data_IF_777261369028
#
_entry.id   IF_777261369028
#
_cell.length_a   1.000
_cell.length_b   1.000
_cell.length_c   1.000
_cell.angle_alpha   90.00
_cell.angle_beta   90.00
_cell.angle_gamma   90.00
#
_symmetry.space_group_name_H-M   'P 1'
#
loop_
_entity.id
_entity.type
_entity.pdbx_description
1 polymer ?
#
# COMPACT_ATOMS: atom_id res chain seq x y z
N UNK A 1 2.53 -32.72 48.70
CA UNK A 1 3.09 -33.00 47.24
C UNK A 1 1.74 -32.93 46.48
N UNK A 2 0.46 -31.48 46.64
CA UNK A 2 -0.42 -31.30 46.11
C UNK A 2 -0.75 -29.95 45.45
N UNK A 3 0.06 -29.46 46.31
CA UNK A 3 0.05 -27.53 46.37
C UNK A 3 0.80 -26.83 45.40
N UNK A 4 2.19 -27.81 45.42
CA UNK A 4 3.57 -27.36 44.43
C UNK A 4 3.49 -27.38 43.59
N UNK A 5 2.38 -28.45 42.75
CA UNK A 5 2.27 -28.80 41.29
C UNK A 5 1.19 -27.74 40.69
N UNK A 6 0.27 -27.09 41.27
CA UNK A 6 -0.43 -26.44 40.56
C UNK A 6 0.08 -24.54 40.51
N UNK A 7 1.34 -24.40 41.28
CA UNK A 7 2.29 -23.40 40.71
C UNK A 7 2.82 -23.53 39.62
N UNK A 8 3.24 -24.46 39.26
CA UNK A 8 3.93 -24.61 38.27
C UNK A 8 3.17 -25.01 36.80
N UNK A 9 2.00 -25.27 36.43
CA UNK A 9 1.05 -25.49 35.66
C UNK A 9 0.70 -23.79 35.95
N UNK A 10 0.69 -22.60 36.33
CA UNK A 10 0.62 -21.55 35.87
C UNK A 10 2.16 -20.47 35.27
N UNK A 11 3.07 -21.25 35.73
CA UNK A 11 4.39 -20.48 35.25
C UNK A 11 5.10 -21.06 34.11
N UNK A 12 4.20 -21.63 33.00
CA UNK A 12 4.27 -21.96 31.74
C UNK A 12 3.89 -21.17 30.86
N UNK A 13 3.75 -20.26 31.09
CA UNK A 13 2.27 -19.11 30.16
C UNK A 13 3.31 -18.01 29.75
N UNK A 14 4.75 -17.47 30.18
CA UNK A 14 5.02 -16.70 29.78
C UNK A 14 6.62 -16.71 29.19
N UNK A 15 6.88 -16.79 28.07
CA UNK A 15 7.62 -16.76 27.28
C UNK A 15 7.70 -17.31 26.01
N UNK A 16 6.66 -17.39 24.68
CA UNK A 16 7.17 -17.89 23.63
C UNK A 16 6.56 -17.64 22.76
N UNK A 17 6.16 -15.79 22.77
CA UNK A 17 5.88 -15.20 21.19
C UNK A 17 6.83 -14.20 21.25
N UNK A 18 7.46 -15.28 20.16
CA UNK A 18 7.88 -14.77 18.76
C UNK A 18 7.68 -15.54 17.76
N UNK A 19 6.21 -15.12 17.45
CA UNK A 19 5.58 -15.68 16.06
C UNK A 19 4.49 -14.33 15.73
N UNK A 20 5.09 -13.51 14.95
CA UNK A 20 4.33 -12.70 14.27
C UNK A 20 4.96 -11.89 12.78
N UNK A 21 5.63 -13.11 12.55
CA UNK A 21 6.45 -12.71 10.73
C UNK A 21 5.41 -12.90 9.37
N UNK A 22 3.93 -13.37 10.36
CA UNK A 22 2.98 -13.83 8.91
C UNK A 22 2.00 -13.17 9.02
N UNK A 23 2.08 -11.74 8.92
CA UNK A 23 0.76 -10.88 8.88
C UNK A 23 0.94 -10.66 7.38
N UNK A 24 0.33 -11.07 6.34
CA UNK A 24 -0.13 -11.11 5.16
C UNK A 24 -2.08 -10.71 4.77
N UNK A 25 -1.96 -8.90 4.74
CA UNK A 25 -2.10 -8.73 3.44
C UNK A 25 -2.13 -7.26 3.49
N UNK A 26 -1.55 -6.61 2.13
CA UNK A 26 -1.85 -5.33 1.53
C UNK A 26 -1.09 -4.70 1.32
N UNK A 27 -1.11 -4.67 -0.01
CA UNK A 27 -1.18 -2.93 -0.49
C UNK A 27 -0.61 -1.86 -0.24
N UNK A 28 0.44 -1.40 -0.80
CA UNK A 28 0.98 -0.55 -0.80
C UNK A 28 0.35 1.15 -1.11
N UNK A 29 -0.36 1.94 -0.11
CA UNK A 29 -1.39 2.52 -0.35
C UNK A 29 -0.74 3.80 0.07
N UNK A 30 -0.38 4.56 -1.09
CA UNK A 30 -0.47 6.08 0.01
C UNK A 30 -1.36 6.93 0.73
N UNK A 31 -0.87 7.86 1.65
CA UNK A 31 -1.60 9.06 1.86
C UNK A 31 -2.16 10.02 0.46
N UNK A 32 -3.42 10.23 0.80
CA UNK A 32 -3.84 11.39 -0.46
C UNK A 32 -2.94 12.73 -0.50
N UNK A 33 -3.28 13.13 -0.91
CA UNK A 33 -2.47 14.91 -1.22
C UNK A 33 -3.34 15.77 -0.72
N UNK A 34 -2.90 16.59 0.27
CA UNK A 34 -3.12 17.51 0.80
C UNK A 34 -4.32 18.75 -0.18
N UNK A 35 -5.22 19.08 0.24
CA UNK A 35 -6.01 19.92 -0.40
C UNK A 35 -5.13 21.05 -1.32
N UNK A 36 -5.29 21.69 -2.44
CA UNK A 36 -4.69 22.96 -2.84
C UNK A 36 -5.69 23.87 -2.13
N UNK A 37 -4.76 25.24 -2.07
CA UNK A 37 -5.29 26.35 -1.50
C UNK A 37 -6.17 26.92 -2.23
N UNK A 38 -7.48 27.89 -1.74
CA UNK A 38 -8.12 28.50 -2.42
C UNK A 38 -7.73 29.76 -3.47
N UNK A 39 -8.29 29.80 -4.16
CA UNK A 39 -8.10 31.02 -5.28
C UNK A 39 -8.08 32.11 -4.77
N UNK A 40 -6.86 32.98 -4.58
CA UNK A 40 -7.03 34.60 -4.90
C UNK A 40 -8.16 35.61 -5.34
N UNK A 41 -8.32 35.92 -4.47
CA UNK A 41 -10.17 36.60 -4.82
C UNK A 41 -9.47 38.27 -5.99
N UNK A 42 -10.17 38.24 -6.99
CA UNK A 42 -10.99 39.06 -7.88
C UNK A 42 -10.16 40.30 -7.72
N UNK A 43 -8.94 41.44 -8.45
CA UNK A 43 -8.83 42.49 -8.64
C UNK A 43 -9.96 43.03 -8.27
N UNK A 44 -9.99 44.92 -7.73
CA UNK A 44 -11.11 45.52 -7.96
C UNK A 44 -11.26 45.90 -9.46
N UNK A 45 -12.61 46.15 -9.72
CA UNK A 45 -13.32 47.04 -10.86
C UNK A 45 -12.55 48.15 -11.12
N UNK A 46 -12.64 48.49 -12.23
CA UNK A 46 -11.91 49.89 -12.89
C UNK A 46 -12.67 51.07 -12.56
N UNK A 47 -12.34 52.07 -12.28
CA UNK A 47 -13.29 53.27 -12.19
C UNK A 47 -14.69 53.34 -12.55
N UNK A 48 -15.53 53.78 -12.91
CA UNK A 48 -16.45 54.40 -13.61
C UNK A 48 -16.05 55.04 -14.60
N UNK A 49 -16.45 55.57 -16.14
CA UNK A 49 -16.29 56.52 -17.19
C UNK A 49 -16.31 57.86 -16.39
N UNK A 50 -15.99 58.82 -16.81
CA UNK A 50 -16.74 60.05 -16.62
C UNK A 50 -18.06 60.48 -16.92
N UNK A 51 -18.74 61.41 -16.43
CA UNK A 51 -20.31 62.01 -16.71
C UNK A 51 -20.33 62.38 -17.94
N UNK A 52 -21.76 62.04 -18.48
CA UNK A 52 -21.34 62.93 -20.00
C UNK A 52 -21.75 64.64 -19.59
N UNK A 53 -21.46 65.36 -20.84
CA UNK A 53 -21.44 66.84 -20.44
C UNK A 53 -22.54 67.21 -20.12
N UNK A 54 -23.11 68.21 -19.91
CA UNK A 54 -24.16 68.97 -19.66
C UNK A 54 -24.73 69.19 -20.94
N UNK A 55 -26.46 69.21 -20.99
CA UNK A 55 -27.41 69.27 -22.07
C UNK A 55 -26.87 70.81 -22.75
N UNK A 56 -26.97 71.28 -23.92
CA UNK A 56 -26.74 72.93 -24.24
C UNK A 56 -28.34 73.54 -23.90
N UNK A 57 -28.30 74.98 -23.34
CA UNK A 57 -29.62 75.31 -22.77
C UNK A 57 -30.37 75.79 -23.40
N UNK A 58 -31.50 75.97 -23.39
CA UNK A 58 -32.56 76.24 -24.52
C UNK A 58 -32.07 77.17 -25.07
N UNK A 59 -33.08 77.70 -26.29
CA UNK A 59 -32.81 78.91 -26.79
C UNK A 59 -33.28 79.92 -26.33
N UNK A 60 -33.34 81.19 -26.05
CA UNK A 60 -34.10 82.36 -25.50
C UNK A 60 -34.41 83.04 -26.36
N UNK A 61 -35.59 83.58 -25.92
CA UNK A 61 -35.98 84.57 -26.87
C UNK A 61 -35.14 86.14 -26.44
N UNK A 62 -34.90 87.27 -27.56
CA UNK A 62 -33.64 87.59 -27.67
C UNK A 62 -33.29 88.99 -26.14
N UNK A 63 -32.14 88.99 -25.76
CA UNK A 63 -31.72 89.64 -24.94
C UNK A 63 -31.09 88.99 -23.56
N UNK A 64 -29.51 89.26 -23.44
CA UNK A 64 -28.28 89.08 -21.99
C UNK A 64 -27.99 87.47 -22.17
N UNK A 65 -27.18 87.23 -21.92
CA UNK A 65 -25.78 85.81 -22.06
C UNK A 65 -26.65 85.28 -20.66
N UNK A 66 -27.26 83.84 -21.31
CA UNK A 66 -27.63 82.82 -19.99
C UNK A 66 -26.52 82.46 -19.19
N UNK A 67 -27.12 81.81 -17.90
CA UNK A 67 -26.06 81.55 -16.82
C UNK A 67 -25.53 80.07 -17.35
N UNK A 68 -24.20 79.65 -17.22
CA UNK A 68 -23.92 78.42 -17.44
C UNK A 68 -24.77 77.21 -16.83
N UNK A 69 -25.10 76.08 -17.64
CA UNK A 69 -25.82 75.04 -17.23
C UNK A 69 -25.00 74.37 -15.86
N UNK A 70 -25.87 73.34 -15.12
CA UNK A 70 -25.51 72.69 -14.01
C UNK A 70 -24.53 71.61 -14.44
N UNK A 71 -23.54 71.05 -13.64
CA UNK A 71 -22.69 69.90 -14.40
C UNK A 71 -23.26 68.77 -14.61
N UNK A 72 -23.13 68.04 -15.45
CA UNK A 72 -23.30 66.71 -15.91
C UNK A 72 -23.59 65.79 -15.01
N UNK A 73 -24.45 64.84 -15.03
CA UNK A 73 -24.72 63.93 -14.14
C UNK A 73 -23.42 63.37 -13.91
N UNK A 74 -23.07 62.45 -12.70
CA UNK A 74 -22.02 61.25 -12.30
C UNK A 74 -21.95 60.27 -13.38
N UNK A 75 -21.14 59.82 -13.92
CA UNK A 75 -21.01 58.33 -14.96
C UNK A 75 -21.48 57.78 -14.37
N UNK A 76 -21.44 56.24 -15.55
CA UNK A 76 -21.89 54.99 -15.41
C UNK A 76 -20.78 54.17 -14.24
N UNK A 77 -21.02 53.46 -13.19
CA UNK A 77 -20.80 52.43 -12.58
C UNK A 77 -19.54 52.07 -13.36
N UNK A 78 -18.51 51.66 -12.99
CA UNK A 78 -17.41 51.01 -13.86
C UNK A 78 -17.66 49.70 -13.37
N UNK A 79 -16.64 48.56 -14.66
CA UNK A 79 -16.68 47.32 -15.08
C UNK A 79 -16.35 46.56 -13.37
N UNK A 80 -17.07 45.31 -13.69
CA UNK A 80 -16.95 44.65 -12.18
C UNK A 80 -15.17 43.96 -12.32
N UNK A 81 -14.40 43.95 -11.58
CA UNK A 81 -13.26 43.45 -11.72
C UNK A 81 -13.08 42.06 -11.85
N UNK A 82 -11.93 41.63 -13.03
CA UNK A 82 -11.82 40.41 -13.42
C UNK A 82 -11.64 39.54 -12.25
N UNK A 83 -12.12 38.38 -12.47
CA UNK A 83 -12.37 36.86 -11.79
C UNK A 83 -10.92 37.00 -11.48
N UNK A 84 -10.75 36.44 -9.70
CA UNK A 84 -9.88 35.97 -9.28
C UNK A 84 -9.06 34.98 -9.87
N UNK A 85 -7.81 34.64 -9.76
CA UNK A 85 -6.83 33.39 -10.15
C UNK A 85 -7.57 32.36 -9.60
N UNK A 86 -7.47 31.43 -10.08
CA UNK A 86 -7.48 29.99 -9.61
C UNK A 86 -6.36 29.65 -8.48
N UNK A 87 -6.53 28.53 -7.00
CA UNK A 87 -5.96 28.87 -6.52
C UNK A 87 -4.64 27.76 -6.64
N UNK A 88 -3.65 27.16 -6.39
CA UNK A 88 -2.43 26.69 -6.36
C UNK A 88 -2.93 24.85 -6.05
N UNK A 89 -2.26 24.30 -6.96
CA UNK A 89 -2.78 22.57 -6.80
C UNK A 89 -2.51 22.23 -5.67
N UNK A 90 -2.68 20.96 -5.22
CA UNK A 90 -2.56 20.68 -3.17
C UNK A 90 -0.80 19.46 -3.95
N UNK A 91 -0.26 19.88 -3.16
CA UNK A 91 0.52 18.63 -3.12
C UNK A 91 0.41 17.06 -3.19
N UNK A 92 0.86 16.73 -4.00
CA UNK A 92 0.76 15.22 -4.01
C UNK A 92 1.28 13.94 -2.64
N UNK A 93 0.47 13.23 -2.29
CA UNK A 93 0.73 13.05 -0.89
C UNK A 93 2.18 12.20 -0.86
N UNK A 94 2.48 11.49 0.34
CA UNK A 94 3.94 10.64 0.28
C UNK A 94 3.20 9.50 -0.52
N UNK A 95 4.71 8.80 -0.26
CA UNK A 95 4.86 7.36 -1.49
C UNK A 95 4.37 6.60 0.25
N UNK A 96 3.18 5.60 -0.22
CA UNK A 96 3.29 4.68 1.00
C UNK A 96 4.36 3.83 1.12
N UNK A 97 4.63 2.98 2.20
CA UNK A 97 5.15 2.17 2.72
C UNK A 97 4.85 0.85 2.02
N UNK A 98 5.71 -0.09 1.77
CA UNK A 98 5.51 -1.60 0.98
C UNK A 98 5.08 -2.58 2.68
N UNK A 99 4.06 -3.13 2.29
CA UNK A 99 3.85 -4.48 2.63
C UNK A 99 4.77 -5.74 2.76
N UNK A 100 5.07 -5.75 3.99
CA UNK A 100 5.87 -7.24 4.05
C UNK A 100 4.98 -8.81 4.08
N UNK A 101 5.23 -9.01 2.83
CA UNK A 101 4.45 -10.92 2.94
C UNK A 101 5.23 -11.19 1.61
N UNK A 102 5.03 -12.60 1.13
CA UNK A 102 4.94 -13.70 2.24
C UNK A 102 6.27 -14.68 2.80
N UNK A 103 5.84 -15.18 3.27
CA UNK A 103 7.47 -16.14 4.01
C UNK A 103 6.59 -18.21 4.35
N UNK A 104 7.47 -18.56 3.37
CA UNK A 104 7.38 -20.05 3.43
C UNK A 104 8.71 -20.73 2.91
N UNK A 105 9.28 -21.01 3.43
CA UNK A 105 10.55 -21.91 3.01
C UNK A 105 10.72 -23.31 4.23
N UNK A 106 11.37 -24.00 3.94
CA UNK A 106 12.31 -24.64 4.76
C UNK A 106 13.63 -25.47 3.78
N UNK A 107 14.16 -26.03 5.34
CA UNK A 107 15.58 -26.81 4.83
C UNK A 107 15.40 -27.91 5.85
N UNK A 108 15.90 -29.28 5.56
CA UNK A 108 15.80 -30.64 5.85
C UNK A 108 16.68 -31.75 5.68
N UNK A 109 17.58 -32.05 6.62
CA UNK A 109 18.11 -33.16 5.83
C UNK A 109 17.29 -34.83 6.82
N UNK A 110 17.57 -35.72 6.58
CA UNK A 110 17.86 -37.32 7.61
C UNK A 110 19.05 -37.19 8.21
N UNK A 111 19.10 -38.01 9.20
CA UNK A 111 19.84 -38.11 10.02
C UNK A 111 20.63 -39.14 9.85
N UNK A 112 21.64 -39.20 10.11
CA UNK A 112 23.12 -40.51 9.51
C UNK A 112 22.77 -41.47 9.86
N UNK A 113 22.85 -42.66 8.83
CA UNK A 113 21.73 -43.29 8.37
C UNK A 113 21.48 -44.60 9.15
N UNK A 114 19.80 -44.69 9.05
CA UNK A 114 18.94 -46.00 9.32
C UNK A 114 18.36 -46.02 8.23
N UNK A 115 18.63 -47.13 7.89
CA UNK A 115 18.68 -47.85 7.07
C UNK A 115 17.98 -47.08 5.14
N UNK A 116 17.66 -47.69 4.20
CA UNK A 116 17.21 -47.23 2.86
C UNK A 116 15.72 -46.83 3.10
N UNK A 117 15.11 -45.96 2.57
CA UNK A 117 13.47 -45.53 2.85
C UNK A 117 12.47 -46.65 2.50
N UNK A 118 11.90 -47.00 3.40
CA UNK A 118 10.73 -47.39 2.38
C UNK A 118 9.97 -47.21 1.60
N UNK A 119 10.32 -47.97 0.97
CA UNK A 119 8.93 -47.63 -0.68
C UNK A 119 7.87 -47.33 -0.70
N UNK A 120 7.25 -46.59 -1.42
CA UNK A 120 5.87 -46.04 -1.72
C UNK A 120 5.60 -44.87 -0.30
N UNK A 121 6.81 -44.79 0.69
CA UNK A 121 6.18 -43.90 1.95
C UNK A 121 7.13 -42.36 1.53
N UNK A 122 6.45 -41.54 2.03
CA UNK A 122 7.48 -40.03 2.35
C UNK A 122 8.98 -40.30 2.80
N UNK A 123 9.54 -39.55 2.30
CA UNK A 123 11.07 -39.53 2.91
C UNK A 123 11.07 -38.64 4.13
N UNK A 124 11.31 -38.78 5.14
CA UNK A 124 11.31 -38.13 6.27
C UNK A 124 12.66 -37.52 6.43
N UNK A 125 12.56 -36.27 6.65
CA UNK A 125 13.82 -34.96 6.61
C UNK A 125 13.62 -34.76 8.15
N UNK A 126 14.36 -35.48 9.51
CA UNK A 126 13.98 -35.44 10.43
C UNK A 126 14.75 -34.17 11.33
N UNK A 127 15.79 -33.83 11.34
CA UNK A 127 16.61 -33.04 10.65
C UNK A 127 16.57 -31.68 10.33
N UNK A 128 15.43 -30.93 11.14
CA UNK A 128 15.34 -29.40 10.10
C UNK A 128 16.26 -28.48 10.66
N UNK A 129 17.16 -27.69 9.37
CA UNK A 129 17.63 -26.80 9.52
C UNK A 129 16.95 -25.66 9.60
N UNK A 130 16.12 -25.50 8.68
CA UNK A 130 14.78 -23.83 9.03
C UNK A 130 13.79 -24.26 8.41
N UNK A 131 12.97 -24.14 9.40
CA UNK A 131 11.44 -24.22 9.13
C UNK A 131 10.64 -22.94 9.93
N UNK A 132 10.58 -21.66 9.55
CA UNK A 132 10.54 -20.98 10.42
C UNK A 132 8.90 -20.46 10.72
N UNK A 133 8.48 -21.00 9.48
CA UNK A 133 6.60 -20.76 9.16
C UNK A 133 6.06 -22.36 9.71
N UNK A 134 6.96 -23.17 9.91
CA UNK A 134 6.51 -24.46 10.29
C UNK A 134 5.70 -25.72 8.95
N UNK A 135 5.97 -25.02 8.22
CA UNK A 135 4.96 -25.64 7.06
C UNK A 135 5.33 -27.02 6.32
N UNK A 136 6.62 -27.38 7.26
CA UNK A 136 7.38 -28.78 6.80
C UNK A 136 7.28 -29.28 8.09
N UNK A 137 6.69 -30.67 8.26
CA UNK A 137 6.36 -31.32 9.08
C UNK A 137 7.82 -32.48 9.06
N UNK A 138 8.50 -32.76 9.97
CA UNK A 138 9.48 -34.04 10.13
C UNK A 138 9.39 -34.69 10.34
N UNK A 139 7.95 -35.16 11.11
CA UNK A 139 7.54 -36.51 11.19
C UNK A 139 6.69 -37.20 10.32
N UNK A 140 6.14 -36.37 9.35
CA UNK A 140 5.33 -37.28 7.87
C UNK A 140 6.29 -36.96 6.97
N UNK A 141 6.90 -36.26 6.32
CA UNK A 141 8.31 -35.49 5.57
C UNK A 141 7.13 -35.26 4.45
N UNK A 142 6.14 -34.12 4.92
CA UNK A 142 5.46 -33.24 4.14
C UNK A 142 5.92 -31.86 4.54
N UNK A 143 6.00 -31.32 3.03
CA UNK A 143 5.51 -29.73 2.92
C UNK A 143 4.06 -29.76 2.37
N UNK A 144 3.37 -28.39 3.59
CA UNK A 144 1.92 -27.92 3.30
C UNK A 144 1.85 -26.58 2.74
N UNK A 145 1.10 -26.26 1.75
CA UNK A 145 1.21 -25.12 1.56
C UNK A 145 0.20 -24.07 1.99
N UNK A 146 0.07 -23.15 2.69
CA UNK A 146 -0.38 -22.84 3.54
C UNK A 146 -0.64 -20.70 2.91
N UNK A 147 0.75 -20.71 2.43
CA UNK A 147 0.94 -19.05 1.33
C UNK A 147 0.81 -19.70 0.00
N UNK A 148 -0.19 -19.06 -0.49
CA UNK A 148 -0.61 -19.35 -2.04
C UNK A 148 0.96 -18.65 -2.78
N UNK A 149 1.66 -19.58 -4.29
CA UNK A 149 2.23 -19.11 -4.57
C UNK A 149 3.13 -19.98 -5.61
N UNK A 150 4.22 -19.67 -6.08
CA UNK A 150 5.00 -20.31 -6.33
C UNK A 150 6.15 -20.94 -5.57
N UNK A 151 6.11 -22.24 -5.46
CA UNK A 151 7.62 -22.78 -4.74
C UNK A 151 8.47 -23.25 -5.54
N UNK A 152 10.29 -24.12 -4.96
CA UNK A 152 11.12 -23.84 -5.39
C UNK A 152 11.70 -25.47 -4.68
N UNK A 153 11.65 -26.82 -5.18
CA UNK A 153 12.12 -27.74 -4.43
C UNK A 153 13.52 -28.00 -5.04
N UNK A 154 14.36 -28.10 -4.10
CA UNK A 154 15.58 -28.41 -4.45
C UNK A 154 16.06 -29.95 -3.48
N UNK A 155 16.56 -31.21 -3.93
CA UNK A 155 17.31 -32.01 -3.63
C UNK A 155 18.45 -32.65 -3.84
N UNK A 156 19.16 -32.76 -2.27
CA UNK A 156 20.52 -33.22 -3.01
C UNK A 156 20.58 -34.54 -1.93
N UNK A 157 20.47 -35.88 -3.10
CA UNK A 157 20.54 -37.18 -2.54
C UNK A 157 22.01 -37.62 -2.40
N UNK A 158 23.02 -38.69 -1.22
CA UNK A 158 24.05 -39.37 -1.70
C UNK A 158 23.79 -41.15 -2.63
N UNK A 159 23.75 -40.57 -3.13
CA UNK A 159 23.57 -42.53 -3.81
C UNK A 159 24.91 -43.39 -3.29
N UNK A 160 24.98 -44.47 -2.77
CA UNK A 160 25.87 -45.47 -2.13
C UNK A 160 24.82 -46.80 -2.43
N UNK A 161 26.24 -47.83 -2.55
CA UNK A 161 25.93 -49.32 -2.95
C UNK A 161 24.73 -49.94 -3.23
N UNK A 162 23.63 -48.58 -3.38
CA UNK A 162 22.25 -49.06 -4.06
C UNK A 162 21.86 -48.15 -5.43
N UNK A 163 21.07 -48.53 -6.20
CA UNK A 163 20.37 -47.35 -7.26
C UNK A 163 19.36 -46.20 -6.30
N UNK A 164 18.88 -45.43 -6.65
CA UNK A 164 18.07 -44.73 -5.75
C UNK A 164 17.11 -44.16 -6.67
N UNK A 165 15.61 -44.33 -6.91
CA UNK A 165 14.93 -43.35 -7.65
C UNK A 165 13.76 -42.97 -6.53
N UNK A 166 13.29 -41.73 -7.07
CA UNK A 166 12.66 -41.08 -6.04
C UNK A 166 11.92 -40.08 -6.58
N UNK A 167 10.49 -39.87 -6.49
CA UNK A 167 9.81 -39.03 -6.93
C UNK A 167 9.09 -37.78 -6.05
N UNK A 168 8.94 -36.55 -6.58
CA UNK A 168 8.23 -35.67 -6.16
C UNK A 168 7.40 -35.56 -6.01
N UNK A 169 6.38 -35.47 -5.32
CA UNK A 169 4.80 -35.82 -5.12
C UNK A 169 4.19 -34.40 -4.75
N UNK A 170 3.17 -34.28 -5.32
CA UNK A 170 2.25 -32.81 -4.99
C UNK A 170 0.97 -33.49 -5.04
N UNK A 171 0.19 -33.47 -3.70
CA UNK A 171 -1.61 -33.92 -3.75
C UNK A 171 -1.41 -35.09 -4.15
N UNK A 172 -0.32 -36.16 -3.31
CA UNK A 172 -0.70 -37.98 -3.93
C UNK A 172 -0.44 -38.17 -5.76
N UNK A 173 0.28 -36.82 -6.76
CA UNK A 173 0.36 -37.00 -7.69
C UNK A 173 2.34 -37.17 -8.21
N UNK A 174 2.64 -37.48 -9.04
CA UNK A 174 4.45 -37.45 -9.03
C UNK A 174 4.01 -36.40 -10.04
N UNK A 175 5.12 -35.19 -9.36
CA UNK A 175 5.84 -34.15 -10.66
C UNK A 175 6.39 -34.27 -11.20
N UNK A 176 7.73 -34.63 -10.85
CA UNK A 176 8.93 -35.23 -11.05
C UNK A 176 9.58 -36.23 -10.73
N UNK A 177 10.16 -37.63 -11.47
CA UNK A 177 10.84 -38.73 -11.39
C UNK A 177 12.26 -38.39 -11.53
N UNK A 178 13.36 -39.11 -10.58
CA UNK A 178 14.97 -38.79 -10.28
C UNK A 178 15.31 -40.32 -10.45
N UNK A 179 16.44 -40.53 -11.03
CA UNK A 179 16.88 -42.54 -10.98
C UNK A 179 18.40 -41.67 -10.89
N UNK A 180 18.75 -42.16 -10.35
CA UNK A 180 20.02 -42.59 -10.01
C UNK A 180 21.19 -43.78 -9.82
#
# INVERSE_FOLDING_TARGET
MKQLFLLFLLGLITSSLQIEDNKIPGLCSGQPGIPGTPGLHGGQGLPGRDGRDGRDGAMGMPGEKGETGPPGAPGPRGEVGSPGVDGMHGEKGAQGECAVAPRSAFSAKRSEPRSPPLADQPIRFDVVLINEQGHYDPTTGKFTCEVPGLYYFAVHATVYRTSLQFDIMKNGQPTARFFQ
#
